data_IF_279307707789
#
_entry.id   IF_279307707789
#
_cell.length_a   1.000
_cell.length_b   1.000
_cell.length_c   1.000
_cell.angle_alpha   90.00
_cell.angle_beta   90.00
_cell.angle_gamma   90.00
#
_symmetry.space_group_name_H-M   'P 1'
#
loop_
_entity.id
_entity.type
_entity.pdbx_description
1 polymer ?
#
# COMPACT_ATOMS: atom_id res chain seq x y z
N UNK A 1 11.59 0.16 17.24
CA UNK A 1 11.91 0.00 15.67
C UNK A 1 10.53 1.15 15.40
N UNK A 2 10.47 2.58 14.72
CA UNK A 2 9.33 3.22 14.13
C UNK A 2 8.97 2.60 12.71
N UNK A 3 7.81 2.43 11.85
CA UNK A 3 7.85 1.89 10.88
C UNK A 3 8.40 3.07 9.74
N UNK A 4 8.95 4.35 9.64
CA UNK A 4 9.69 4.71 8.92
C UNK A 4 11.35 3.97 8.87
N UNK A 5 11.40 3.45 9.59
CA UNK A 5 12.81 2.60 10.00
C UNK A 5 13.15 1.71 8.63
N UNK A 6 12.31 0.73 8.60
CA UNK A 6 12.35 -0.12 7.91
C UNK A 6 12.17 0.22 6.38
N UNK A 7 11.21 1.25 5.78
CA UNK A 7 11.71 1.03 4.49
C UNK A 7 12.59 2.02 4.24
N UNK A 8 13.45 2.66 5.03
CA UNK A 8 15.05 2.89 4.81
C UNK A 8 16.11 2.24 4.91
N UNK A 9 15.43 1.35 5.74
CA UNK A 9 16.75 0.27 5.68
C UNK A 9 16.52 -0.90 4.50
N UNK A 10 15.75 -1.33 4.38
CA UNK A 10 15.31 -1.88 2.92
C UNK A 10 15.72 -1.39 1.65
N UNK A 11 15.62 0.00 1.60
CA UNK A 11 16.65 0.82 0.24
C UNK A 11 17.76 0.68 0.74
N UNK A 12 18.65 0.64 1.59
CA UNK A 12 19.86 0.48 1.86
C UNK A 12 20.72 -0.90 1.57
N UNK A 13 19.75 -2.20 1.46
CA UNK A 13 19.96 -3.33 0.98
C UNK A 13 20.57 -3.57 -0.35
N UNK A 14 21.67 -4.61 -0.68
CA UNK A 14 21.63 -4.87 -2.51
C UNK A 14 20.39 -5.56 -2.68
N UNK A 15 20.66 -5.38 -4.07
CA UNK A 15 19.38 -5.61 -5.00
C UNK A 15 18.99 -6.59 -5.24
N UNK A 16 19.17 -7.85 -4.97
CA UNK A 16 18.54 -8.79 -5.15
C UNK A 16 18.09 -9.16 -3.43
N UNK A 17 18.38 -8.50 -2.28
CA UNK A 17 17.65 -9.05 -0.64
C UNK A 17 16.66 -7.56 -1.18
N UNK A 18 16.61 -6.77 -1.52
CA UNK A 18 15.39 -5.85 -1.57
C UNK A 18 14.39 -6.25 -2.52
N UNK A 19 14.61 -6.82 -3.58
CA UNK A 19 13.49 -7.57 -4.21
C UNK A 19 13.09 -9.23 -3.47
N UNK A 20 13.78 -9.56 -2.65
CA UNK A 20 13.28 -10.34 -1.30
C UNK A 20 12.58 -10.16 -0.46
N UNK A 21 12.68 -8.82 0.09
CA UNK A 21 11.92 -7.64 0.92
C UNK A 21 10.42 -7.66 0.44
N UNK A 22 10.50 -7.13 -0.72
CA UNK A 22 9.10 -6.92 -1.64
C UNK A 22 8.32 -7.49 -1.62
N UNK A 23 9.01 -8.83 -1.94
CA UNK A 23 8.42 -9.93 -2.45
C UNK A 23 7.70 -10.87 -0.75
N UNK A 24 8.64 -10.87 0.29
CA UNK A 24 8.07 -11.13 1.33
C UNK A 24 6.46 -10.08 1.96
N UNK A 25 6.55 -9.09 1.89
CA UNK A 25 6.19 -7.95 2.03
C UNK A 25 4.49 -8.33 1.12
N UNK A 26 4.74 -8.55 -0.39
CA UNK A 26 3.62 -8.55 -0.89
C UNK A 26 2.98 -9.83 -0.79
N UNK A 27 3.43 -11.53 -0.22
CA UNK A 27 2.95 -12.45 -0.22
C UNK A 27 2.41 -12.15 1.62
N UNK A 28 2.73 -11.40 2.67
CA UNK A 28 2.29 -11.06 3.73
C UNK A 28 0.85 -10.33 3.21
N UNK A 29 0.52 -9.41 1.97
CA UNK A 29 -0.88 -8.62 2.05
C UNK A 29 -1.57 -9.68 1.61
N UNK A 30 -1.10 -10.38 0.45
CA UNK A 30 -1.94 -11.97 -0.22
C UNK A 30 -2.69 -12.49 0.83
N UNK A 31 -1.29 -13.39 2.06
CA UNK A 31 -2.11 -13.80 2.79
C UNK A 31 -3.50 -13.13 3.92
N UNK A 32 -2.90 -11.92 4.71
CA UNK A 32 -4.46 -11.07 4.69
C UNK A 32 -5.39 -10.83 4.37
N UNK A 33 -5.58 -10.90 3.12
CA UNK A 33 -6.51 -11.09 1.83
C UNK A 33 -6.50 -9.83 1.33
N UNK A 34 -6.48 -9.55 -0.08
CA UNK A 34 -6.72 -8.55 -0.81
C UNK A 34 -8.02 -7.53 -0.34
N UNK A 35 -8.14 -6.91 -0.24
CA UNK A 35 -9.34 -5.13 -0.28
C UNK A 35 -10.52 -5.89 -1.69
N UNK A 36 -11.92 -5.87 -1.53
CA UNK A 36 -12.56 -6.33 -2.57
C UNK A 36 -12.58 -5.05 -3.18
N UNK A 37 -12.05 -4.73 -4.60
CA UNK A 37 -12.03 -3.16 -5.41
C UNK A 37 -13.53 -3.36 -5.90
N UNK A 38 -13.93 -2.46 -6.45
CA UNK A 38 -15.03 -2.33 -7.39
C UNK A 38 -14.42 -2.25 -8.64
N UNK A 39 -15.42 -2.26 -9.39
CA UNK A 39 -14.76 -2.54 -11.14
C UNK A 39 -14.13 -1.30 -11.51
N UNK A 40 -15.02 0.47 -11.31
CA UNK A 40 -14.23 1.51 -11.68
C UNK A 40 -12.90 1.58 -10.70
N UNK A 41 -12.20 0.86 -9.91
CA UNK A 41 -11.61 1.13 -9.03
C UNK A 41 -10.46 -0.07 -9.51
N UNK A 42 -10.79 -1.32 -10.11
CA UNK A 42 -10.11 -1.74 -11.14
C UNK A 42 -9.44 -1.14 -12.44
N UNK A 43 -10.27 -0.93 -13.12
CA UNK A 43 -10.31 -0.07 -14.57
C UNK A 43 -8.96 1.13 -14.43
N UNK A 44 -9.12 1.76 -12.98
CA UNK A 44 -8.68 2.72 -13.03
C UNK A 44 -6.91 2.64 -12.86
N UNK A 45 -6.88 1.04 -11.80
CA UNK A 45 -5.55 0.20 -11.78
C UNK A 45 -5.35 -0.05 -13.00
N UNK A 46 -6.06 -0.47 -13.96
CA UNK A 46 -5.49 -1.31 -15.45
C UNK A 46 -5.10 0.17 -16.45
N UNK A 47 -5.84 1.38 -16.10
CA UNK A 47 -5.44 2.56 -16.96
C UNK A 47 -4.17 2.94 -16.55
N UNK A 48 -3.95 3.03 -14.89
CA UNK A 48 -2.37 3.29 -14.58
C UNK A 48 -0.82 2.76 -14.99
N UNK A 49 -1.70 1.24 -15.10
CA UNK A 49 -0.67 0.76 -15.35
C UNK A 49 -0.67 0.51 -16.96
N UNK A 50 -1.19 0.80 -18.11
CA UNK A 50 -1.12 1.24 -19.59
C UNK A 50 -0.20 2.17 -19.48
N UNK A 51 -0.64 3.09 -18.79
CA UNK A 51 0.13 4.10 -18.89
C UNK A 51 1.45 4.61 -18.76
N UNK A 52 1.97 3.57 -17.25
CA UNK A 52 3.27 3.97 -16.73
C UNK A 52 3.97 2.80 -18.28
N UNK A 53 3.70 1.95 -18.74
CA UNK A 53 3.99 1.38 -19.91
C UNK A 53 4.14 1.86 -20.78
N UNK A 54 3.23 2.31 -21.17
CA UNK A 54 3.40 3.44 -22.61
C UNK A 54 4.60 4.29 -22.35
N UNK A 55 4.35 5.55 -21.10
CA UNK A 55 4.76 6.75 -20.89
C UNK A 55 5.51 6.71 -19.93
N UNK A 56 6.76 6.56 -19.45
CA UNK A 56 7.16 5.99 -18.10
C UNK A 56 7.24 7.78 -16.97
N UNK A 57 6.93 8.72 -17.79
CA UNK A 57 7.23 9.91 -17.03
C UNK A 57 5.62 10.75 -16.62
N UNK A 58 4.34 9.36 -16.91
CA UNK A 58 2.69 9.77 -16.41
C UNK A 58 2.92 8.48 -14.98
N UNK A 59 4.10 8.01 -14.75
CA UNK A 59 4.00 7.48 -13.65
C UNK A 59 3.60 8.13 -12.42
N UNK A 60 2.64 7.80 -11.83
CA UNK A 60 2.39 8.53 -10.20
C UNK A 60 3.03 8.05 -9.32
N UNK A 61 3.53 9.27 -8.64
CA UNK A 61 5.02 8.52 -7.41
C UNK A 61 3.85 8.11 -6.66
N UNK A 62 4.24 6.90 -5.77
CA UNK A 62 3.58 6.22 -4.57
C UNK A 62 3.61 7.27 -3.53
N UNK A 63 4.55 7.94 -3.08
CA UNK A 63 4.08 9.13 -2.33
C UNK A 63 3.22 10.40 -2.87
N UNK A 64 2.36 10.55 -3.93
CA UNK A 64 1.21 11.51 -4.83
C UNK A 64 0.14 10.47 -4.34
N UNK A 65 0.24 8.75 -5.00
CA UNK A 65 -1.03 8.10 -4.48
C UNK A 65 -1.05 7.75 -2.86
N UNK A 66 -0.38 7.62 -2.10
CA UNK A 66 -0.54 8.23 -0.50
C UNK A 66 -1.14 9.12 -0.16
N UNK A 67 -0.86 10.65 -0.39
CA UNK A 67 -1.48 11.42 -0.62
C UNK A 67 -3.03 11.57 -1.11
N UNK A 68 -3.07 11.59 -1.69
CA UNK A 68 -4.43 10.93 -2.56
C UNK A 68 -5.55 10.30 -1.41
N UNK A 69 -5.34 9.02 -1.24
CA UNK A 69 -5.45 7.75 -0.11
C UNK A 69 -5.77 8.43 0.98
N UNK A 70 -4.82 9.21 1.80
CA UNK A 70 -5.01 10.30 3.30
C UNK A 70 -6.36 10.83 3.22
N UNK A 71 -6.17 11.41 1.93
CA UNK A 71 -7.25 12.58 1.59
C UNK A 71 -8.52 12.25 1.91
N UNK A 72 -8.52 10.97 1.11
CA UNK A 72 -9.84 9.98 0.94
C UNK A 72 -10.93 9.49 1.99
N UNK A 73 -9.74 9.42 3.07
CA UNK A 73 -9.60 8.61 4.35
C UNK A 73 -10.84 8.81 5.30
N UNK A 74 -11.88 8.94 4.55
CA UNK A 74 -13.13 8.70 5.69
C UNK A 74 -14.57 7.68 4.84
N UNK A 75 -13.77 6.19 4.82
CA UNK A 75 -14.41 4.99 5.42
C UNK A 75 -13.40 4.05 5.78
N UNK A 76 -13.43 4.18 7.31
CA UNK A 76 -13.83 2.78 8.16
C UNK A 76 -12.39 1.83 8.28
N UNK A 77 -11.80 2.32 9.11
CA UNK A 77 -10.98 1.44 10.22
C UNK A 77 -12.17 1.00 11.19
N UNK A 78 -12.42 -0.22 11.19
CA UNK A 78 -13.02 -0.48 12.61
C UNK A 78 -12.17 -0.33 13.97
N UNK A 79 -13.00 0.80 14.42
CA UNK A 79 -12.39 0.66 15.99
C UNK A 79 -13.01 -0.18 16.94
N UNK A 80 -12.17 -1.18 17.04
CA UNK A 80 -12.52 -2.40 18.24
C UNK A 80 -11.57 -2.61 19.00
N UNK A 81 -11.82 -1.41 20.47
CA UNK A 81 -11.89 -2.82 21.49
C UNK A 81 -12.19 -1.80 22.65
N UNK A 82 -13.60 -1.62 23.03
CA UNK A 82 -14.51 -2.07 24.40
C UNK A 82 -12.93 -2.49 25.29
N UNK A 83 -12.72 -1.96 26.37
CA UNK A 83 -13.11 -2.02 27.98
C UNK A 83 -13.88 -1.59 28.68
N UNK A 84 -14.85 -1.59 29.70
CA UNK A 84 -15.77 -2.38 29.91
C UNK A 84 -14.33 -1.69 31.43
N UNK A 85 -14.77 -1.05 32.08
CA UNK A 85 -14.99 -1.00 33.71
C UNK A 85 -16.27 -0.52 33.98
N UNK A 86 -17.17 -1.60 34.44
CA UNK A 86 -18.09 -1.67 35.72
C UNK A 86 -17.16 -2.06 36.65
N UNK A 87 -17.37 -1.49 37.57
CA UNK A 87 -17.51 -1.16 38.99
C UNK A 87 -17.21 -0.30 39.86
#
# INVERSE_FOLDING_TARGET
MNRIDIAREAIALPLAERLEVVGKIWDSVVDEGLPSLSDAQRSLIDERIEMAGSNPDQRTLAADVYKELRRDGRTALPSSSTKQNVI
#
